data_IF_280844202674
#
_entry.id   IF_280844202674
#
_cell.length_a   1.000
_cell.length_b   1.000
_cell.length_c   1.000
_cell.angle_alpha   90.00
_cell.angle_beta   90.00
_cell.angle_gamma   90.00
#
_symmetry.space_group_name_H-M   'P 1'
#
loop_
_entity.id
_entity.type
_entity.pdbx_description
1 polymer ?
#
# COMPACT_ATOMS: atom_id res chain seq x y z
N UNK A 1 8.30 -1.48 -0.21
CA UNK A 1 7.99 -1.50 -1.67
C UNK A 1 7.41 -1.96 -2.57
N UNK A 2 7.15 -2.11 -3.74
CA UNK A 2 5.91 -1.76 -4.24
C UNK A 2 4.82 -2.45 -4.63
N UNK A 3 4.21 -1.99 -4.25
CA UNK A 3 2.97 -2.87 -5.41
C UNK A 3 2.25 -2.35 -6.32
N UNK A 4 2.35 -2.85 -7.74
CA UNK A 4 1.94 -2.77 -9.20
C UNK A 4 1.08 -3.71 -9.27
N UNK A 5 -0.14 -2.35 -9.21
CA UNK A 5 -1.76 -3.23 -9.55
C UNK A 5 -2.05 -3.45 -11.10
N UNK A 6 -1.71 -4.05 -11.83
CA UNK A 6 -2.27 -3.91 -13.37
C UNK A 6 -4.32 -3.94 -13.38
N UNK A 7 -5.19 -3.38 -14.00
CA UNK A 7 -6.20 -3.22 -14.94
C UNK A 7 -6.37 -3.19 -16.14
N UNK A 8 -7.87 -3.64 -16.33
CA UNK A 8 -7.94 -3.99 -17.60
C UNK A 8 -8.94 -5.23 -18.27
N UNK A 9 -9.67 -4.91 -19.17
CA UNK A 9 -10.88 -5.77 -19.71
C UNK A 9 -10.10 -7.41 -19.82
N UNK A 10 -10.78 -8.24 -19.56
CA UNK A 10 -10.94 -9.14 -20.05
C UNK A 10 -10.19 -9.51 -21.17
N UNK A 11 -8.72 -10.70 -21.35
CA UNK A 11 -8.16 -10.91 -22.45
C UNK A 11 -7.62 -9.49 -23.22
N UNK A 12 -7.45 -8.50 -22.15
CA UNK A 12 -6.66 -7.31 -23.25
C UNK A 12 -5.67 -7.49 -22.80
N UNK A 13 -4.90 -8.32 -22.95
CA UNK A 13 -3.42 -8.98 -22.89
C UNK A 13 -2.09 -8.10 -21.90
N UNK A 14 -3.21 -7.99 -20.64
CA UNK A 14 -2.55 -7.75 -18.78
C UNK A 14 -1.25 -8.88 -19.02
N UNK A 15 -1.63 -10.18 -18.67
CA UNK A 15 -0.50 -11.42 -18.50
C UNK A 15 0.91 -10.78 -19.65
N UNK A 16 0.43 -10.57 -20.27
CA UNK A 16 1.59 -10.41 -21.62
C UNK A 16 2.45 -9.12 -21.31
N UNK A 17 1.74 -7.73 -20.79
CA UNK A 17 2.67 -6.97 -20.05
C UNK A 17 2.85 -7.17 -18.31
N UNK A 18 2.57 -7.75 -17.88
CA UNK A 18 2.68 -8.04 -16.28
C UNK A 18 4.07 -9.08 -17.23
N UNK A 19 4.14 -9.60 -17.86
CA UNK A 19 5.55 -10.56 -18.02
C UNK A 19 6.78 -9.43 -18.33
N UNK A 20 6.04 -9.17 -19.12
CA UNK A 20 7.15 -7.85 -19.92
C UNK A 20 7.66 -6.62 -18.83
N UNK A 21 6.96 -6.56 -18.01
CA UNK A 21 7.04 -5.71 -16.78
C UNK A 21 8.16 -6.04 -15.85
N UNK A 22 7.76 -7.78 -15.98
CA UNK A 22 8.88 -8.62 -14.71
C UNK A 22 9.69 -8.62 -15.12
N UNK A 23 10.20 -9.13 -16.43
CA UNK A 23 11.64 -9.04 -16.65
C UNK A 23 12.25 -7.63 -17.05
N UNK A 24 11.40 -6.39 -16.80
CA UNK A 24 11.85 -5.35 -17.47
C UNK A 24 12.92 -5.08 -15.52
N UNK A 25 11.66 -5.33 -14.52
CA UNK A 25 12.03 -4.78 -13.11
C UNK A 25 13.04 -6.60 -12.50
N UNK A 26 13.30 -7.40 -13.31
CA UNK A 26 14.11 -8.29 -12.82
C UNK A 26 15.69 -7.80 -13.06
N UNK A 27 15.78 -8.05 -14.62
CA UNK A 27 16.77 -7.12 -14.96
C UNK A 27 17.53 -5.72 -14.38
N UNK A 28 16.51 -5.17 -14.31
CA UNK A 28 16.82 -3.30 -13.27
C UNK A 28 17.32 -3.87 -11.90
N UNK A 29 16.68 -4.83 -11.13
CA UNK A 29 17.10 -5.09 -9.81
C UNK A 29 18.39 -5.73 -10.13
N UNK A 30 18.64 -6.73 -10.82
CA UNK A 30 19.91 -7.25 -11.37
C UNK A 30 21.28 -6.51 -11.80
N UNK A 31 21.09 -5.28 -12.30
CA UNK A 31 22.12 -4.21 -12.39
C UNK A 31 22.73 -3.24 -11.12
N UNK A 32 21.36 -2.93 -10.62
CA UNK A 32 21.71 -2.11 -9.34
C UNK A 32 22.87 -3.46 -8.24
N UNK A 33 22.55 -4.58 -8.49
CA UNK A 33 23.51 -5.47 -7.82
C UNK A 33 24.75 -6.20 -8.02
N UNK A 34 25.20 -5.57 -9.22
CA UNK A 34 26.55 -5.28 -9.81
C UNK A 34 27.30 -4.01 -9.24
N UNK A 35 28.57 -4.13 -8.47
CA UNK A 35 29.30 -3.52 -8.38
C UNK A 35 30.13 -2.41 -9.78
N UNK A 36 29.33 -0.92 -9.04
CA UNK A 36 30.08 0.06 -10.38
C UNK A 36 31.63 -0.07 -10.06
N UNK A 37 31.95 -0.83 -10.89
CA UNK A 37 33.89 -1.10 -11.11
C UNK A 37 34.52 0.21 -11.54
N UNK A 38 34.61 1.65 -10.60
CA UNK A 38 35.04 2.58 -10.96
C UNK A 38 35.80 2.63 -9.42
N UNK A 39 37.26 1.91 -9.81
CA UNK A 39 38.68 2.41 -8.41
C UNK A 39 38.97 1.64 -8.05
N UNK A 40 38.59 0.40 -7.80
CA UNK A 40 39.13 -0.78 -6.69
C UNK A 40 40.54 -1.79 -7.61
N UNK A 41 41.38 -1.95 -6.88
CA UNK A 41 42.79 -2.84 -6.95
C UNK A 41 41.74 -3.96 -7.79
N UNK A 42 42.55 -4.91 -8.40
CA UNK A 42 42.38 -6.15 -8.93
C UNK A 42 43.11 -7.08 -7.62
N UNK A 43 41.95 -8.08 -7.15
CA UNK A 43 42.56 -9.21 -6.64
C UNK A 43 41.91 -8.79 -4.75
N UNK A 44 40.26 -8.49 -4.75
CA UNK A 44 39.03 -8.71 -3.69
C UNK A 44 38.44 -9.32 -4.68
N UNK A 45 37.81 -10.61 -3.91
CA UNK A 45 36.70 -11.49 -4.48
C UNK A 45 35.93 -10.64 -4.18
N UNK A 46 34.94 -9.78 -4.50
CA UNK A 46 33.42 -9.15 -4.76
C UNK A 46 32.46 -9.88 -4.26
N UNK A 47 32.10 -9.70 -2.80
CA UNK A 47 31.14 -10.38 -2.33
C UNK A 47 29.88 -9.65 -3.28
N UNK A 48 29.39 -10.05 -4.09
CA UNK A 48 28.14 -9.64 -4.35
C UNK A 48 27.81 -9.22 -3.57
N UNK A 49 26.82 -8.03 -3.32
CA UNK A 49 25.71 -7.22 -2.64
C UNK A 49 24.77 -7.81 -2.97
N UNK A 50 23.60 -8.34 -2.04
CA UNK A 50 22.38 -8.73 -2.23
C UNK A 50 21.80 -7.84 -2.68
N UNK A 51 20.74 -8.17 -3.81
CA UNK A 51 19.79 -7.36 -4.53
C UNK A 51 19.01 -6.90 -3.31
N UNK A 52 18.86 -5.33 -3.80
CA UNK A 52 18.63 -4.51 -3.11
C UNK A 52 16.82 -4.91 -2.53
N UNK A 53 16.08 -5.71 -3.62
CA UNK A 53 14.86 -5.97 -3.99
C UNK A 53 14.57 -7.51 -4.33
N UNK A 54 13.31 -7.89 -4.37
CA UNK A 54 12.54 -9.42 -4.48
C UNK A 54 11.43 -9.07 -5.21
N UNK A 55 11.53 -9.70 -6.25
CA UNK A 55 10.17 -9.67 -7.45
C UNK A 55 9.29 -10.80 -7.24
N UNK A 56 8.23 -10.07 -7.15
CA UNK A 56 6.77 -11.56 -7.26
C UNK A 56 5.96 -10.95 -7.81
N UNK A 57 5.71 -11.94 -8.86
CA UNK A 57 4.35 -11.97 -9.53
C UNK A 57 2.92 -12.64 -9.19
N UNK A 58 1.99 -12.40 -8.96
CA UNK A 58 0.80 -12.66 -7.92
C UNK A 58 -0.75 -12.27 -9.59
N UNK A 59 -1.16 -13.73 -9.64
CA UNK A 59 -2.34 -13.59 -10.71
C UNK A 59 -3.47 -14.79 -10.37
N UNK A 60 -4.32 -14.30 -10.94
CA UNK A 60 -5.45 -15.68 -10.91
C UNK A 60 -5.04 -17.14 -11.15
N UNK A 61 -4.24 -17.27 -12.04
CA UNK A 61 -3.72 -18.46 -13.07
C UNK A 61 -2.28 -19.09 -11.92
N UNK A 62 -1.64 -18.44 -11.42
CA UNK A 62 -0.81 -18.62 -9.87
C UNK A 62 -1.77 -19.48 -8.94
N UNK A 63 -2.84 -18.33 -8.77
CA UNK A 63 -3.32 -19.25 -7.70
C UNK A 63 -4.65 -20.53 -7.62
N UNK A 64 -4.37 -21.09 -8.93
CA UNK A 64 -4.94 -21.85 -10.04
C UNK A 64 -6.51 -21.62 -9.59
N UNK A 65 -7.08 -19.90 -9.57
CA UNK A 65 -8.41 -19.21 -9.34
C UNK A 65 -8.97 -19.63 -10.93
N UNK A 66 -10.36 -19.96 -11.20
CA UNK A 66 -10.67 -20.60 -12.48
C UNK A 66 -11.75 -18.99 -12.61
N UNK A 67 -11.38 -18.73 -13.81
CA UNK A 67 -12.52 -17.60 -14.86
C UNK A 67 -13.32 -17.40 -14.36
N UNK A 68 -14.21 -19.00 -14.15
CA UNK A 68 -15.90 -19.17 -13.72
C UNK A 68 -16.38 -18.30 -12.58
N UNK A 69 -15.03 -17.98 -11.51
CA UNK A 69 -15.48 -17.29 -10.07
C UNK A 69 -16.25 -16.22 -10.15
N UNK A 70 -15.89 -15.34 -11.47
CA UNK A 70 -16.59 -14.19 -12.27
C UNK A 70 -17.83 -14.55 -12.84
N UNK A 71 -18.31 -15.30 -13.11
CA UNK A 71 -19.73 -15.87 -13.24
C UNK A 71 -20.45 -16.13 -12.94
N UNK A 72 -21.51 -14.81 -12.94
CA UNK A 72 -22.47 -14.23 -11.62
C UNK A 72 -24.25 -14.83 -12.04
N UNK A 73 -23.85 -15.20 -12.94
CA UNK A 73 -25.24 -15.96 -13.45
C UNK A 73 -25.82 -17.37 -12.83
N UNK A 74 -27.23 -17.46 -12.42
CA UNK A 74 -28.19 -18.00 -11.61
C UNK A 74 -27.33 -19.32 -12.05
N UNK A 75 -27.48 -19.57 -13.00
CA UNK A 75 -26.98 -21.33 -13.18
C UNK A 75 -25.57 -21.97 -13.01
N UNK A 76 -24.85 -21.08 -12.96
CA UNK A 76 -23.39 -21.19 -12.63
C UNK A 76 -22.69 -21.00 -11.24
N UNK A 77 -23.91 -20.59 -10.32
CA UNK A 77 -23.80 -20.12 -8.79
C UNK A 77 -23.65 -21.77 -8.64
N UNK A 78 -22.91 -22.41 -7.37
CA UNK A 78 -23.22 -23.53 -7.00
C UNK A 78 -24.97 -23.51 -5.89
N UNK A 79 -25.67 -24.52 -5.63
CA UNK A 79 -26.92 -24.31 -4.55
C UNK A 79 -26.13 -24.21 -3.34
N UNK A 80 -27.32 -22.97 -2.87
CA UNK A 80 -27.33 -22.33 -1.18
C UNK A 80 -26.32 -21.62 -1.24
N UNK A 81 -25.43 -20.95 -2.54
CA UNK A 81 -24.70 -19.54 -2.03
C UNK A 81 -25.22 -18.64 -1.32
N UNK A 82 -24.27 -18.15 -0.52
CA UNK A 82 -25.41 -16.92 0.25
C UNK A 82 -25.19 -15.56 -0.48
N UNK A 83 -24.70 -15.16 -2.07
CA UNK A 83 -24.72 -14.42 -2.73
C UNK A 83 -24.34 -14.34 -4.16
N UNK A 84 -24.57 -14.26 -5.10
CA UNK A 84 -23.79 -14.46 -6.50
C UNK A 84 -22.56 -14.13 -6.52
N UNK A 85 -21.88 -12.94 -5.47
CA UNK A 85 -21.01 -12.81 -5.32
C UNK A 85 -19.87 -13.34 -4.71
N UNK A 86 -20.36 -14.04 -4.25
CA UNK A 86 -19.04 -15.32 -3.09
C UNK A 86 -18.00 -15.42 -3.95
N UNK A 87 -17.99 -16.59 -5.12
CA UNK A 87 -16.94 -16.64 -5.49
C UNK A 87 -16.16 -15.72 -6.01
N UNK A 88 -16.23 -14.85 -6.14
CA UNK A 88 -15.48 -13.67 -6.50
C UNK A 88 -14.91 -13.01 -5.09
N UNK A 89 -15.92 -13.04 -3.98
CA UNK A 89 -15.30 -12.37 -3.07
C UNK A 89 -14.13 -13.28 -2.57
N UNK A 90 -14.27 -14.61 -2.76
CA UNK A 90 -13.22 -15.16 -2.03
C UNK A 90 -12.15 -15.84 -3.20
N UNK A 91 -11.95 -15.07 -4.37
CA UNK A 91 -11.14 -15.28 -5.33
C UNK A 91 -10.30 -14.02 -5.02
N UNK A 92 -11.11 -12.84 -4.62
CA UNK A 92 -10.47 -11.26 -4.18
C UNK A 92 -9.78 -11.98 -2.83
N UNK A 93 -10.49 -12.48 -1.86
CA UNK A 93 -9.52 -12.68 -0.38
C UNK A 93 -8.52 -13.57 -0.67
N UNK A 94 -8.30 -14.80 -1.71
CA UNK A 94 -7.43 -15.25 -1.93
C UNK A 94 -5.84 -14.32 -2.70
N UNK A 95 -6.32 -14.02 -3.50
CA UNK A 95 -5.52 -12.49 -4.00
C UNK A 95 -4.69 -11.74 -3.05
N UNK A 96 -5.76 -11.27 -1.94
CA UNK A 96 -5.50 -10.36 -1.21
C UNK A 96 -4.73 -11.15 -0.28
N UNK A 97 -4.78 -12.42 0.23
CA UNK A 97 -3.69 -13.25 0.95
C UNK A 97 -2.32 -13.58 0.41
N UNK A 98 -2.30 -13.80 -0.67
CA UNK A 98 -1.20 -13.94 -1.63
C UNK A 98 -0.03 -12.76 -1.66
N UNK A 99 -0.53 -11.43 -1.58
CA UNK A 99 -0.42 -9.83 -1.99
C UNK A 99 0.53 -9.86 -0.68
N UNK A 100 -0.35 -9.73 0.50
CA UNK A 100 -0.26 -9.81 1.97
C UNK A 100 1.18 -10.35 2.65
N UNK A 101 1.48 -11.82 1.76
CA UNK A 101 2.26 -12.61 2.50
C UNK A 101 3.76 -12.31 2.08
N UNK A 102 3.28 -11.52 0.80
CA UNK A 102 5.16 -11.05 0.32
C UNK A 102 4.88 -9.86 0.43
N UNK A 103 4.25 -9.05 0.52
CA UNK A 103 4.34 -7.47 0.40
C UNK A 103 4.80 -7.05 1.49
N UNK A 104 6.25 -6.28 1.47
CA UNK A 104 7.10 -5.65 2.32
C UNK A 104 8.15 -4.50 1.93
N UNK A 105 8.52 -3.62 2.81
CA UNK A 105 9.68 -2.76 2.11
C UNK A 105 10.88 -3.48 1.16
N UNK A 106 11.17 -4.46 0.84
CA UNK A 106 12.12 -4.97 0.44
C UNK A 106 11.71 -5.83 -0.90
N UNK A 107 10.22 -6.21 -0.94
CA UNK A 107 9.62 -6.95 -1.99
C UNK A 107 8.69 -5.82 -3.37
N UNK A 108 8.66 -6.18 -4.33
CA UNK A 108 8.04 -5.53 -5.56
C UNK A 108 7.40 -6.86 -5.94
N UNK A 109 5.84 -6.48 -6.01
CA UNK A 109 4.60 -7.27 -5.89
C UNK A 109 3.77 -6.84 -7.38
N UNK A 110 4.37 -7.51 -8.45
CA UNK A 110 3.09 -7.09 -9.46
C UNK A 110 1.79 -7.96 -9.67
N UNK A 111 0.40 -7.61 -9.36
CA UNK A 111 -0.63 -8.26 -9.54
C UNK A 111 -1.26 -7.95 -10.89
N UNK A 112 -1.14 -9.21 -11.11
CA UNK A 112 -1.60 -9.24 -12.35
C UNK A 112 -3.31 -10.30 -12.74
N UNK A 113 -4.14 -9.27 -12.42
CA UNK A 113 -5.42 -9.83 -12.64
C UNK A 113 -6.31 -8.39 -13.00
N UNK A 114 -7.61 -9.12 -13.37
CA UNK A 114 -8.79 -7.73 -13.83
C UNK A 114 -8.69 -6.54 -13.00
N UNK A 115 -8.79 -6.40 -11.20
CA UNK A 115 -8.84 -5.76 -10.27
C UNK A 115 -9.70 -4.35 -10.91
N UNK A 116 -10.98 -4.67 -11.59
CA UNK A 116 -11.54 -4.22 -12.21
C UNK A 116 -12.40 -3.30 -11.61
N UNK A 117 -12.73 -3.62 -10.24
CA UNK A 117 -13.79 -2.41 -9.26
C UNK A 117 -12.97 -1.94 -8.67
N UNK A 118 -13.21 -0.23 -8.27
CA UNK A 118 -12.42 0.36 -7.64
C UNK A 118 -12.68 -0.11 -6.16
N UNK A 119 -13.67 -0.45 -5.59
CA UNK A 119 -13.53 -0.80 -4.12
C UNK A 119 -12.35 -1.52 -3.93
N UNK A 120 -11.81 -2.61 -4.97
CA UNK A 120 -10.71 -3.38 -4.77
C UNK A 120 -9.52 -2.80 -4.90
N UNK A 121 -9.35 -1.94 -5.84
CA UNK A 121 -8.32 -1.50 -5.99
C UNK A 121 -7.75 -0.61 -4.69
N UNK A 122 -8.97 0.31 -4.52
CA UNK A 122 -8.47 0.87 -2.82
C UNK A 122 -8.51 0.11 -1.52
N UNK A 123 -9.04 -1.24 -1.48
CA UNK A 123 -8.33 -1.96 -0.18
C UNK A 123 -6.60 -2.41 -0.82
N UNK A 124 -6.49 -2.49 -2.18
CA UNK A 124 -5.29 -2.80 -2.34
C UNK A 124 -3.93 -1.64 -2.36
N UNK A 125 -4.07 -0.73 -2.57
CA UNK A 125 -3.53 1.03 -1.97
C UNK A 125 -4.00 0.59 -0.40
N UNK A 126 -4.86 0.19 0.20
CA UNK A 126 -4.38 0.78 1.80
C UNK A 126 -3.73 -0.40 2.29
N UNK A 127 -3.72 -1.89 1.25
CA UNK A 127 -2.67 -2.81 2.14
C UNK A 127 -1.41 -2.36 1.79
N UNK A 128 -1.02 -1.23 0.69
CA UNK A 128 0.49 -1.03 0.52
C UNK A 128 0.56 0.22 1.75
N UNK A 129 -0.05 1.05 1.52
CA UNK A 129 0.00 1.98 2.66
C UNK A 129 -0.09 1.73 4.30
N UNK A 130 -0.26 0.54 4.40
CA UNK A 130 -0.32 0.10 6.24
C UNK A 130 0.64 -0.66 5.98
N UNK A 131 1.56 -1.18 5.40
CA UNK A 131 3.27 -1.88 5.23
C UNK A 131 3.67 -0.77 4.53
N UNK A 132 3.03 0.22 4.94
CA UNK A 132 4.53 1.82 4.65
C UNK A 132 4.78 1.53 3.31
N UNK A 133 4.79 0.97 1.95
CA UNK A 133 4.90 0.99 0.52
C UNK A 133 3.71 1.52 -0.72
N UNK A 134 4.68 2.34 -1.24
CA UNK A 134 4.17 3.12 -2.41
C UNK A 134 3.59 1.63 -3.30
N UNK A 135 2.40 2.35 -4.12
CA UNK A 135 1.86 1.38 -5.01
C UNK A 135 2.04 2.22 -6.07
N UNK A 136 1.54 1.38 -7.49
CA UNK A 136 1.12 2.35 -8.92
C UNK A 136 0.32 1.73 -9.25
N UNK A 137 -0.57 1.86 -10.19
CA UNK A 137 -1.73 1.10 -11.35
C UNK A 137 -1.15 1.33 -12.96
N UNK A 138 -1.21 -0.01 -13.65
CA UNK A 138 -0.87 -0.33 -14.52
C UNK A 138 -2.23 -0.43 -15.50
N UNK A 139 -2.84 0.68 -16.03
CA UNK A 139 -4.20 0.02 -17.17
C UNK A 139 -3.27 -0.43 -18.15
N UNK A 140 -4.35 -1.68 -18.67
CA UNK A 140 -3.89 -2.09 -19.97
C UNK A 140 -4.94 -1.79 -20.98
N UNK A 141 -5.16 -0.36 -22.00
CA UNK A 141 -6.04 -0.40 -22.67
C UNK A 141 -6.21 -1.18 -23.93
N UNK A 142 -7.12 -1.61 -24.11
CA UNK A 142 -7.49 -1.69 -25.76
C UNK A 142 -8.90 -1.59 -26.33
N UNK A 143 -9.72 -1.88 -27.23
CA UNK A 143 -10.67 -1.94 -27.70
C UNK A 143 -11.38 -2.66 -26.71
N UNK A 144 -12.82 -2.59 -26.88
CA UNK A 144 -13.46 -4.05 -26.23
C UNK A 144 -13.74 -5.06 -27.90
N UNK A 145 -13.71 -4.67 -28.92
CA UNK A 145 -13.58 -5.76 -29.58
C UNK A 145 -12.09 -6.25 -29.83
N UNK A 146 -11.27 -5.59 -29.68
CA UNK A 146 -9.62 -6.33 -30.09
C UNK A 146 -9.74 -7.84 -28.65
N UNK A 147 -10.56 -7.48 -27.32
CA UNK A 147 -10.47 -7.97 -26.60
C UNK A 147 -11.20 -9.24 -26.77
N UNK A 148 -12.51 -8.58 -27.20
CA UNK A 148 -13.46 -10.11 -27.99
C UNK A 148 -12.78 -10.98 -28.44
N UNK A 149 -11.87 -10.45 -29.74
CA UNK A 149 -11.26 -11.16 -31.21
C UNK A 149 -10.35 -12.27 -30.13
N UNK A 150 -9.85 -11.84 -29.21
CA UNK A 150 -9.02 -12.71 -28.44
C UNK A 150 -9.47 -13.98 -27.47
N UNK A 151 -10.75 -13.33 -27.05
CA UNK A 151 -11.38 -13.94 -26.09
C UNK A 151 -12.44 -15.32 -26.95
N UNK A 152 -12.82 -15.16 -28.20
CA UNK A 152 -13.07 -15.86 -29.20
C UNK A 152 -12.43 -17.03 -30.04
N UNK A 153 -11.27 -16.43 -30.23
CA UNK A 153 -9.73 -17.20 -30.46
C UNK A 153 -9.80 -18.47 -29.35
N UNK A 154 -9.76 -18.01 -28.48
CA UNK A 154 -9.25 -18.77 -27.44
C UNK A 154 -10.72 -20.06 -27.07
N UNK A 155 -11.51 -19.53 -27.11
CA UNK A 155 -13.10 -20.29 -26.96
C UNK A 155 -12.96 -21.75 -27.95
N UNK A 156 -12.56 -20.60 -29.45
CA UNK A 156 -12.15 -21.66 -30.94
C UNK A 156 -11.11 -23.05 -30.78
N UNK A 157 -10.11 -22.45 -29.72
CA UNK A 157 -8.90 -23.90 -29.26
C UNK A 157 -9.32 -24.39 -28.22
N UNK A 158 -10.14 -24.02 -27.43
CA UNK A 158 -10.62 -24.79 -26.26
C UNK A 158 -11.53 -26.22 -26.71
N UNK A 159 -11.62 -26.25 -27.51
CA UNK A 159 -12.61 -27.54 -28.30
C UNK A 159 -11.54 -28.00 -29.19
N UNK A 160 -10.48 -27.92 -29.05
CA UNK A 160 -9.67 -29.06 -29.74
C UNK A 160 -8.53 -30.23 -28.90
N UNK A 161 -9.21 -31.47 -28.70
CA UNK A 161 -7.64 -32.09 -27.72
C UNK A 161 -6.44 -31.53 -28.02
N UNK A 162 -5.91 -30.85 -28.93
CA UNK A 162 -4.49 -31.32 -28.86
C UNK A 162 -3.48 -29.34 -28.64
N UNK A 163 -4.39 -29.00 -27.66
CA UNK A 163 -3.54 -27.48 -28.03
C UNK A 163 -3.08 -27.38 -26.41
N UNK A 164 -1.61 -27.55 -26.29
CA UNK A 164 -0.97 -27.04 -25.28
C UNK A 164 -1.12 -25.78 -25.09
N UNK A 165 -2.06 -25.07 -24.91
CA UNK A 165 -2.34 -23.62 -25.11
C UNK A 165 -1.58 -23.38 -23.32
N UNK A 166 -0.59 -22.57 -23.85
CA UNK A 166 0.42 -21.62 -22.83
C UNK A 166 -0.73 -20.90 -21.98
N UNK A 167 -1.29 -21.65 -20.66
CA UNK A 167 -1.74 -21.18 -19.42
C UNK A 167 -2.98 -20.41 -19.91
N UNK A 168 -3.54 -20.12 -20.81
CA UNK A 168 -4.44 -18.73 -20.51
C UNK A 168 -5.79 -19.08 -20.66
N UNK A 169 -6.66 -20.00 -20.09
CA UNK A 169 -8.27 -20.40 -20.45
C UNK A 169 -9.18 -19.19 -21.05
N UNK A 170 -10.55 -19.08 -22.12
CA UNK A 170 -10.94 -18.51 -22.21
C UNK A 170 -11.91 -18.20 -21.10
N UNK A 171 -12.59 -17.06 -21.43
CA UNK A 171 -14.31 -16.53 -20.99
C UNK A 171 -15.40 -17.38 -21.38
N UNK A 172 -16.34 -18.01 -20.80
CA UNK A 172 -17.69 -18.35 -20.97
C UNK A 172 -18.03 -16.38 -21.58
N UNK A 173 -18.64 -16.18 -22.76
CA UNK A 173 -18.98 -15.42 -23.74
C UNK A 173 -19.92 -14.25 -22.84
N UNK A 174 -20.99 -14.87 -22.25
CA UNK A 174 -21.85 -13.70 -21.77
C UNK A 174 -21.41 -13.39 -19.94
N UNK A 175 -19.95 -14.33 -19.48
CA UNK A 175 -19.55 -13.96 -18.48
C UNK A 175 -18.52 -12.68 -18.88
N UNK A 176 -18.03 -13.30 -19.96
CA UNK A 176 -16.92 -12.17 -20.47
C UNK A 176 -17.26 -10.32 -20.92
N UNK A 177 -18.74 -10.38 -21.68
CA UNK A 177 -19.38 -9.41 -21.85
C UNK A 177 -19.98 -8.75 -20.43
N UNK A 178 -20.55 -9.71 -19.85
CA UNK A 178 -20.57 -8.94 -18.06
C UNK A 178 -19.47 -8.22 -17.55
N UNK A 179 -18.23 -8.74 -17.49
CA UNK A 179 -16.72 -8.33 -17.20
C UNK A 179 -16.55 -7.02 -17.54
N UNK A 180 -17.00 -7.16 -19.28
CA UNK A 180 -16.34 -5.64 -19.40
C UNK A 180 -17.72 -4.59 -19.42
N UNK A 181 -19.21 -4.46 -18.94
CA UNK A 181 -19.95 -4.18 -18.67
C UNK A 181 -19.66 -3.43 -17.07
N UNK A 182 -19.13 -4.67 -16.31
CA UNK A 182 -18.57 -4.05 -14.84
C UNK A 182 -17.38 -3.30 -14.80
N UNK A 183 -16.63 -3.13 -15.52
CA UNK A 183 -15.45 -2.53 -15.77
C UNK A 183 -15.20 -1.38 -14.95
N UNK A 184 -14.76 -0.86 -14.41
CA UNK A 184 -14.49 0.23 -13.64
C UNK A 184 -13.34 0.90 -13.95
N UNK A 185 -13.12 1.97 -15.02
CA UNK A 185 -11.77 2.34 -15.18
C UNK A 185 -11.12 3.21 -14.05
N UNK A 186 -9.53 2.83 -14.21
CA UNK A 186 -8.49 2.93 -13.10
C UNK A 186 -8.73 5.14 -13.13
N UNK A 187 -9.10 5.65 -12.14
CA UNK A 187 -9.22 6.99 -12.45
C UNK A 187 -8.16 7.89 -11.59
N UNK A 188 -6.63 8.20 -12.62
CA UNK A 188 -5.45 9.06 -11.69
C UNK A 188 -5.89 9.99 -11.03
N UNK A 189 -7.06 10.78 -11.14
CA UNK A 189 -7.22 12.20 -9.74
C UNK A 189 -7.58 11.41 -8.90
N UNK A 190 -8.06 9.95 -8.40
CA UNK A 190 -8.19 9.45 -7.15
C UNK A 190 -6.86 9.08 -6.42
N UNK A 191 -6.90 9.00 -4.96
CA UNK A 191 -5.90 8.91 -4.53
C UNK A 191 -5.15 7.30 -4.75
N UNK A 192 -6.18 6.31 -4.72
CA UNK A 192 -5.85 4.88 -4.98
C UNK A 192 -5.41 4.68 -6.04
N UNK A 193 -5.83 5.29 -7.23
CA UNK A 193 -5.27 5.05 -8.30
C UNK A 193 -4.15 5.50 -9.24
N UNK A 194 -3.79 6.47 -8.07
CA UNK A 194 -2.67 7.36 -8.63
C UNK A 194 -1.37 6.90 -7.62
N UNK A 195 -0.02 6.63 -8.70
CA UNK A 195 0.06 7.08 -9.72
C UNK A 195 -0.40 6.46 -10.49
N UNK A 196 -0.71 6.73 -12.11
CA UNK A 196 -1.59 5.38 -13.20
C UNK A 196 -0.76 6.02 -14.04
N UNK A 197 -0.40 4.72 -14.66
CA UNK A 197 0.06 4.44 -16.02
C UNK A 197 -0.96 3.78 -17.05
N UNK A 198 -0.89 3.83 -18.50
CA UNK A 198 -1.65 3.33 -19.10
C UNK A 198 -0.66 2.97 -20.33
N UNK A 199 -0.75 1.68 -20.76
CA UNK A 199 -0.29 0.98 -22.14
C UNK A 199 -1.48 0.48 -22.95
N UNK A 200 -1.07 0.48 -24.41
CA UNK A 200 -2.09 0.34 -25.04
C UNK A 200 -1.43 -0.83 -26.26
N UNK A 201 -2.18 -1.85 -26.90
CA UNK A 201 -2.00 -2.45 -27.65
C UNK A 201 -0.92 -1.73 -29.31
N UNK A 202 -1.26 -0.49 -29.71
CA UNK A 202 0.06 0.06 -30.59
C UNK A 202 0.95 0.52 -29.91
N UNK A 203 1.26 0.58 -28.59
CA UNK A 203 2.12 1.20 -28.04
C UNK A 203 3.30 0.00 -27.90
N UNK A 204 4.27 0.03 -29.34
CA UNK A 204 5.66 -0.90 -29.12
C UNK A 204 6.47 -1.15 -27.66
N UNK A 205 7.47 -1.56 -27.92
CA UNK A 205 8.25 -2.08 -26.59
C UNK A 205 8.84 -0.94 -26.32
N UNK A 206 9.40 -0.08 -27.24
CA UNK A 206 10.32 1.15 -26.90
C UNK A 206 9.65 1.72 -25.95
N UNK A 207 8.48 2.00 -26.24
CA UNK A 207 7.50 2.53 -25.37
C UNK A 207 6.67 2.08 -24.03
N UNK A 208 6.71 0.80 -24.03
CA UNK A 208 6.44 -0.06 -23.07
C UNK A 208 7.87 0.43 -21.65
N UNK A 209 8.73 0.03 -22.39
CA UNK A 209 9.89 0.42 -21.44
C UNK A 209 10.35 1.76 -21.05
N UNK A 210 10.14 2.86 -21.77
CA UNK A 210 9.68 4.14 -20.91
C UNK A 210 8.92 4.03 -19.80
N UNK A 211 7.91 3.92 -19.76
CA UNK A 211 6.52 3.57 -19.03
C UNK A 211 7.06 2.88 -17.96
N UNK A 212 7.39 1.63 -17.97
CA UNK A 212 7.97 0.72 -17.16
C UNK A 212 9.23 1.85 -16.44
N UNK A 213 10.02 2.13 -16.73
CA UNK A 213 10.95 3.42 -16.32
C UNK A 213 10.74 4.45 -15.42
N UNK A 214 9.00 5.33 -15.85
CA UNK A 214 8.58 5.46 -14.94
C UNK A 214 7.74 4.87 -13.74
N UNK A 215 7.45 3.84 -13.85
CA UNK A 215 7.34 3.25 -12.96
C UNK A 215 8.19 2.70 -12.13
N UNK A 216 8.88 2.18 -12.33
CA UNK A 216 10.38 1.64 -11.47
C UNK A 216 10.66 3.65 -10.80
N UNK A 217 10.63 4.66 -11.18
CA UNK A 217 11.00 5.67 -10.57
C UNK A 217 10.08 5.98 -9.94
N UNK A 218 8.71 5.74 -10.14
CA UNK A 218 7.49 6.30 -8.65
C UNK A 218 7.07 5.38 -7.52
N UNK A 219 8.02 4.10 -7.84
CA UNK A 219 8.07 2.76 -6.90
C UNK A 219 9.32 2.18 -6.43
N UNK A 220 10.44 2.68 -6.85
CA UNK A 220 11.29 1.87 -6.52
C UNK A 220 12.48 2.67 -6.53
N UNK A 221 12.76 3.96 -7.36
CA UNK A 221 13.57 4.69 -8.31
C UNK A 221 14.06 5.76 -6.65
N UNK A 222 15.78 5.63 -6.51
CA UNK A 222 16.22 6.36 -5.80
C UNK A 222 15.65 8.00 -5.51
N UNK A 223 14.96 8.77 -6.08
CA UNK A 223 14.30 10.19 -5.68
C UNK A 223 14.12 9.90 -4.03
N UNK A 224 13.69 11.44 -4.03
CA UNK A 224 13.33 11.54 -2.58
C UNK A 224 11.93 10.86 -2.90
N UNK A 225 11.71 9.65 -1.43
CA UNK A 225 10.62 9.42 -1.40
C UNK A 225 9.39 9.68 -0.65
N UNK A 226 8.42 9.72 -1.51
CA UNK A 226 7.50 10.39 -0.67
C UNK A 226 6.89 9.25 0.61
N UNK A 227 7.10 9.53 1.69
CA UNK A 227 7.03 9.33 2.66
C UNK A 227 5.50 8.70 2.84
N UNK A 228 4.94 7.23 2.28
CA UNK A 228 4.14 6.49 3.03
C UNK A 228 3.67 6.40 4.32
N UNK A 229 3.15 7.45 5.04
CA UNK A 229 2.36 7.30 6.38
C UNK A 229 1.00 6.31 6.27
N UNK A 230 0.97 5.54 6.90
CA UNK A 230 -0.10 4.30 7.56
C UNK A 230 -1.59 5.71 7.65
N UNK A 231 -2.75 4.84 6.97
CA UNK A 231 -3.39 5.28 8.10
C UNK A 231 -3.70 4.97 9.46
N UNK A 232 -3.29 6.13 10.18
CA UNK A 232 -3.53 5.71 12.12
C UNK A 232 -4.69 5.08 12.18
N UNK A 233 -5.86 5.02 11.88
CA UNK A 233 -7.41 4.50 12.07
C UNK A 233 -7.28 3.29 11.91
N UNK A 234 -6.56 2.63 10.80
CA UNK A 234 -6.90 1.06 9.89
C UNK A 234 -6.04 0.13 10.34
N UNK A 235 -4.76 0.62 11.15
CA UNK A 235 -3.35 0.03 11.82
C UNK A 235 -4.07 -0.67 13.03
N UNK A 236 -3.71 -2.27 12.81
CA UNK A 236 -4.55 -3.03 13.96
C UNK A 236 -3.36 -2.65 14.91
N UNK A 237 -4.18 -2.20 15.86
CA UNK A 237 -3.35 -1.96 17.43
C UNK A 237 -3.49 -3.03 18.35
N UNK A 238 -2.26 -3.84 18.20
CA UNK A 238 -2.34 -4.88 19.24
C UNK A 238 -2.57 -4.40 21.01
N UNK A 239 -2.60 -5.99 21.57
CA UNK A 239 -3.68 -5.74 22.77
C UNK A 239 -2.97 -5.72 24.16
N UNK A 240 -1.48 -5.40 24.26
CA UNK A 240 -0.54 -5.77 24.66
C UNK A 240 -0.21 -4.30 25.94
N UNK A 241 -1.12 -3.91 26.22
CA UNK A 241 -0.76 -3.14 27.31
C UNK A 241 -1.56 -3.46 28.66
N UNK A 242 -0.23 -3.88 29.56
CA UNK A 242 -0.26 -3.85 31.16
C UNK A 242 -0.94 -3.67 31.25
N UNK A 243 -1.75 -4.19 32.35
CA UNK A 243 -2.81 -3.65 33.46
C UNK A 243 -2.68 -2.04 33.78
N UNK A 244 -1.72 -1.62 33.85
CA UNK A 244 -1.31 -0.32 34.50
C UNK A 244 -1.53 0.74 33.81
N UNK A 245 -1.66 0.55 32.14
CA UNK A 245 -1.12 1.17 31.27
C UNK A 245 -2.12 2.97 30.74
N UNK A 246 -3.14 2.66 31.37
CA UNK A 246 -4.28 3.69 31.46
C UNK A 246 -4.24 5.00 32.47
N UNK A 247 -3.74 4.11 33.83
CA UNK A 247 -3.38 5.00 34.57
C UNK A 247 -1.38 5.58 34.16
N UNK A 248 -0.79 4.73 33.49
CA UNK A 248 0.35 5.76 32.99
C UNK A 248 0.51 6.63 31.86
N UNK A 249 -0.96 6.39 31.23
CA UNK A 249 -0.92 6.96 30.24
C UNK A 249 -1.54 8.54 30.82
N UNK A 250 -2.75 8.79 31.33
CA UNK A 250 -3.83 9.18 31.91
C UNK A 250 -2.04 10.37 32.69
N UNK A 251 -1.04 10.14 34.02
CA UNK A 251 -0.32 10.09 34.79
C UNK A 251 1.04 10.93 33.66
N UNK A 252 1.27 10.26 32.81
CA UNK A 252 2.26 11.34 32.12
C UNK A 252 1.81 12.00 30.82
N UNK A 253 0.55 12.45 30.66
CA UNK A 253 -0.33 13.11 29.81
C UNK A 253 -0.61 14.72 30.65
N UNK A 254 -0.84 14.33 31.97
CA UNK A 254 -0.91 15.29 32.79
C UNK A 254 0.13 16.34 33.43
N UNK A 255 1.17 15.07 33.49
CA UNK A 255 2.63 15.53 33.86
C UNK A 255 2.92 16.72 32.94
N UNK A 256 2.58 16.61 31.38
CA UNK A 256 3.43 17.22 29.90
C UNK A 256 2.39 18.56 30.60
N UNK A 257 1.06 18.58 30.43
CA UNK A 257 -0.04 19.52 30.48
C UNK A 257 0.42 20.85 31.96
N UNK A 258 0.59 20.19 33.27
CA UNK A 258 1.34 20.62 33.94
C UNK A 258 2.22 21.63 34.00
N UNK A 259 3.00 21.22 33.01
CA UNK A 259 4.77 21.94 32.69
C UNK A 259 4.54 23.01 31.40
N UNK A 260 3.68 22.82 30.44
CA UNK A 260 2.75 23.79 30.02
C UNK A 260 2.48 25.06 30.39
N UNK A 261 1.49 24.72 31.09
CA UNK A 261 0.62 25.37 32.30
C UNK A 261 1.87 26.31 33.12
N UNK A 262 2.91 25.61 34.02
CA UNK A 262 3.52 26.19 34.56
C UNK A 262 4.88 27.44 33.89
N UNK A 263 5.10 26.90 33.06
CA UNK A 263 6.09 27.43 31.68
C UNK A 263 5.32 28.94 31.15
N UNK A 264 4.18 28.95 31.47
CA UNK A 264 3.10 29.92 30.84
C UNK A 264 2.76 30.98 31.66
N UNK A 265 2.76 30.61 33.16
CA UNK A 265 2.43 31.54 34.30
C UNK A 265 4.11 32.01 34.74
N UNK A 266 4.82 31.35 34.50
CA UNK A 266 6.54 32.07 34.80
C UNK A 266 6.63 32.78 33.80
N UNK A 267 6.35 32.93 32.38
CA UNK A 267 6.88 33.78 31.26
C UNK A 267 5.84 34.21 30.77
N UNK A 268 5.16 35.57 31.61
CA UNK A 268 3.94 36.15 31.26
C UNK A 268 3.39 37.40 30.39
N UNK A 269 4.59 37.33 29.47
CA UNK A 269 4.97 38.26 27.90
C UNK A 269 3.71 37.25 26.75
N UNK A 270 3.14 36.24 27.09
CA UNK A 270 2.46 35.24 26.31
C UNK A 270 2.94 35.00 24.68
N UNK A 271 4.20 35.38 24.62
CA UNK A 271 4.85 35.35 23.43
C UNK A 271 5.72 33.76 23.11
N UNK A 272 4.73 32.83 22.68
CA UNK A 272 5.36 31.04 22.57
C UNK A 272 6.42 30.54 23.62
N UNK A 273 6.65 29.67 22.91
CA UNK A 273 8.50 29.24 23.19
C UNK A 273 8.20 27.90 23.34
N UNK A 274 9.80 27.60 24.03
CA UNK A 274 10.01 26.18 24.25
C UNK A 274 9.86 25.40 24.98
N UNK A 275 8.58 24.57 25.53
CA UNK A 275 8.55 23.79 27.14
C UNK A 275 9.79 22.96 26.97
N UNK A 276 10.56 22.77 28.18
CA UNK A 276 11.73 21.19 27.99
C UNK A 276 10.67 20.46 29.09
N UNK A 277 10.80 19.05 28.65
CA UNK A 277 10.39 17.89 29.68
C UNK A 277 11.25 17.18 29.97
N UNK A 278 11.58 17.19 31.63
CA UNK A 278 13.00 16.52 31.75
C UNK A 278 12.81 15.16 32.13
N UNK A 279 12.43 14.47 31.74
CA UNK A 279 12.98 13.12 31.11
C UNK A 279 13.65 12.22 30.63
N UNK A 280 13.68 13.18 29.14
CA UNK A 280 15.02 12.62 27.92
C UNK A 280 15.08 14.37 27.49
N UNK A 281 16.91 14.33 27.27
CA UNK A 281 16.92 15.55 27.11
C UNK A 281 17.00 16.51 25.93
N UNK A 282 15.88 15.59 25.04
CA UNK A 282 15.55 16.51 24.05
C UNK A 282 14.07 16.15 23.75
N UNK A 283 13.45 16.54 24.41
CA UNK A 283 11.84 16.29 24.90
C UNK A 283 11.26 17.89 24.76
N UNK A 284 11.11 18.73 23.59
CA UNK A 284 10.64 19.74 23.29
C UNK A 284 9.20 20.18 22.52
N UNK A 285 8.31 20.83 23.54
CA UNK A 285 7.29 21.42 23.35
C UNK A 285 6.83 22.68 22.42
N UNK A 286 6.70 22.92 21.73
CA UNK A 286 6.72 23.96 20.47
C UNK A 286 5.53 24.78 20.79
N UNK A 287 5.22 25.84 21.64
CA UNK A 287 4.36 26.56 21.68
C UNK A 287 3.65 27.71 20.81
N UNK A 288 2.93 27.45 20.21
CA UNK A 288 2.20 28.68 18.84
C UNK A 288 2.45 30.24 19.85
N UNK A 289 3.07 30.90 18.80
CA UNK A 289 2.71 32.77 19.23
C UNK A 289 1.54 33.31 20.24
N UNK A 290 0.74 32.59 20.44
CA UNK A 290 -0.32 32.91 21.40
C UNK A 290 -0.16 32.14 22.69
N UNK A 291 -0.94 32.29 23.86
CA UNK A 291 -1.02 31.86 24.74
C UNK A 291 -1.93 30.59 24.72
N UNK A 292 -1.86 28.86 25.04
CA UNK A 292 -2.95 27.92 24.91
C UNK A 292 -3.27 28.02 26.49
N UNK A 293 -4.66 28.27 26.45
CA UNK A 293 -5.76 28.06 27.50
C UNK A 293 -5.60 26.85 28.07
N UNK A 294 -5.64 26.53 29.55
CA UNK A 294 -5.56 25.25 30.01
C UNK A 294 -7.00 24.29 29.73
N UNK A 295 -8.21 25.17 29.21
CA UNK A 295 -8.98 24.08 28.92
C UNK A 295 -8.86 23.72 27.17
N UNK A 296 -8.30 24.64 26.16
CA UNK A 296 -7.08 23.87 24.79
C UNK A 296 -6.38 22.41 25.18
N UNK A 297 -5.51 22.99 26.35
CA UNK A 297 -4.67 21.56 26.55
C UNK A 297 -5.56 20.42 26.97
N UNK A 298 -6.25 20.69 28.04
CA UNK A 298 -7.34 19.49 28.39
C UNK A 298 -7.70 18.54 27.35
N UNK A 299 -8.23 19.80 26.15
CA UNK A 299 -9.34 19.03 24.98
C UNK A 299 -8.80 18.73 24.31
N UNK A 300 -7.41 18.42 23.77
CA UNK A 300 -6.00 18.08 23.05
C UNK A 300 -6.02 16.88 23.94
N UNK A 301 -5.50 17.13 25.28
CA UNK A 301 -5.31 15.73 26.33
C UNK A 301 -6.44 14.94 26.04
N UNK A 302 -7.34 14.66 26.08
CA UNK A 302 -8.93 14.32 26.15
C UNK A 302 -9.07 13.58 24.75
N UNK A 303 -8.96 14.19 23.21
CA UNK A 303 -8.56 14.11 22.28
C UNK A 303 -7.13 12.83 21.54
N UNK A 304 -6.01 13.21 22.14
CA UNK A 304 -5.22 12.46 22.53
C UNK A 304 -5.64 10.59 23.48
N UNK A 305 -6.04 10.80 24.59
CA UNK A 305 -6.33 9.95 25.10
C UNK A 305 -7.38 8.86 24.58
N UNK A 306 -8.38 9.58 24.25
CA UNK A 306 -9.31 8.90 23.00
C UNK A 306 -8.52 8.00 22.14
N UNK A 307 -7.55 8.68 21.07
CA UNK A 307 -7.11 7.86 20.14
C UNK A 307 -6.05 6.91 20.93
N UNK A 308 -5.61 6.55 22.08
CA UNK A 308 -4.66 5.86 22.74
C UNK A 308 -5.32 4.73 23.77
N UNK A 309 -6.76 4.71 24.24
CA UNK A 309 -6.71 4.55 25.07
C UNK A 309 -6.78 2.23 25.20
N UNK A 310 -6.32 2.29 24.19
CA UNK A 310 -5.99 0.87 23.80
C UNK A 310 -5.10 0.49 23.81
N UNK A 311 -3.63 0.96 24.92
CA UNK A 311 -2.71 0.07 24.54
C UNK A 311 -1.30 0.39 23.62
N UNK A 312 -2.30 1.34 22.83
CA UNK A 312 -1.32 1.05 21.54
C UNK A 312 -0.03 1.61 20.88
N UNK A 313 0.35 0.98 20.22
CA UNK A 313 1.98 1.59 19.58
C UNK A 313 3.17 1.78 20.13
N UNK A 314 2.80 0.74 21.76
CA UNK A 314 4.18 0.15 22.80
C UNK A 314 4.46 -1.59 22.64
N UNK A 315 3.54 -2.19 21.80
CA UNK A 315 3.66 -3.66 21.31
C UNK A 315 5.52 -3.84 21.15
N UNK A 316 6.82 -3.11 21.48
CA UNK A 316 8.12 -3.60 21.34
C UNK A 316 8.49 -3.44 22.83
N UNK A 317 7.97 -2.62 23.67
CA UNK A 317 8.76 -2.13 24.66
C UNK A 317 8.08 -2.11 26.02
N UNK A 318 7.97 -3.16 26.50
CA UNK A 318 7.53 -3.72 28.12
C UNK A 318 8.29 -3.37 29.04
N UNK A 319 9.13 -2.97 28.67
CA UNK A 319 10.44 -2.07 30.04
C UNK A 319 10.14 -0.28 29.81
N UNK A 320 9.54 0.73 29.11
CA UNK A 320 9.80 1.70 28.97
C UNK A 320 8.43 2.42 28.87
N UNK A 321 7.31 2.25 29.08
CA UNK A 321 6.07 2.65 28.39
C UNK A 321 5.87 4.24 28.49
N UNK A 322 6.19 4.77 29.83
CA UNK A 322 6.07 6.62 30.49
C UNK A 322 7.04 7.09 29.65
N UNK A 323 8.44 6.96 29.06
CA UNK A 323 9.21 7.70 28.07
C UNK A 323 8.34 7.94 26.77
N UNK A 324 8.08 6.67 26.27
CA UNK A 324 7.28 6.90 24.94
C UNK A 324 5.92 7.35 24.63
N UNK A 325 5.16 7.03 25.32
CA UNK A 325 4.15 8.33 26.04
C UNK A 325 4.05 9.54 25.86
N UNK A 326 4.72 10.26 26.73
CA UNK A 326 5.68 11.41 27.27
C UNK A 326 6.29 11.99 25.48
N UNK A 327 6.37 11.13 24.66
CA UNK A 327 6.89 11.52 23.27
C UNK A 327 6.04 11.88 22.07
N UNK A 328 5.38 10.57 22.11
CA UNK A 328 3.90 10.77 21.52
C UNK A 328 2.87 12.05 21.53
N UNK A 329 3.07 12.48 23.05
CA UNK A 329 1.94 13.60 23.34
C UNK A 329 2.94 14.59 23.10
N UNK A 330 3.72 14.87 22.92
CA UNK A 330 4.78 15.86 22.75
C UNK A 330 4.24 16.44 21.45
N UNK A 331 5.19 15.02 20.28
CA UNK A 331 4.77 15.48 19.02
C UNK A 331 3.59 15.37 18.70
N UNK A 332 2.25 14.87 19.24
CA UNK A 332 1.38 15.30 18.96
C UNK A 332 0.68 16.65 19.34
N UNK A 333 1.05 17.12 20.35
CA UNK A 333 0.81 18.77 20.38
C UNK A 333 1.89 19.96 19.44
N UNK A 334 3.14 19.25 19.41
CA UNK A 334 3.93 19.87 18.28
C UNK A 334 2.97 20.25 16.68
N UNK A 335 2.06 18.95 16.16
CA UNK A 335 1.79 18.30 15.16
C UNK A 335 0.27 19.10 15.11
N UNK A 336 -0.31 19.33 15.97
CA UNK A 336 -1.45 20.60 16.44
C UNK A 336 -1.47 21.70 16.24
N UNK A 337 -0.28 22.11 17.00
CA UNK A 337 0.21 23.65 17.26
C UNK A 337 0.78 24.07 15.62
N UNK A 338 1.55 22.90 15.10
CA UNK A 338 2.05 23.49 13.61
C UNK A 338 0.99 23.96 12.45
N UNK A 339 0.09 23.13 12.60
CA UNK A 339 -1.72 23.20 11.65
C UNK A 339 -2.38 24.82 12.52
N UNK A 340 -2.24 25.15 13.45
CA UNK A 340 -3.19 26.04 14.23
C UNK A 340 -2.55 27.31 14.05
N UNK A 341 -0.84 27.05 13.52
CA UNK A 341 -0.07 28.64 13.19
C UNK A 341 -0.14 28.96 11.55
#
# INVERSE_FOLDING_TARGET
>A
MPLIILSGLPTSGKSTRAQQLYDYLADRIAQQSTPSVEGGLPGAASRGTAPQYRLHLVSDDSLSISRTVYDLSPPALPAHTRSANASEKDARAALYGAVKRVLSPRDIVVLDGLNYIKGWRYQLSCEAKNVRTPHAVLQIGCSVEQARKVNAKRLEQEGHPSSETDGAKPYAQANWDNLVFRYEEPNGMTRWDSPLFVLTWDDDEARARVVFGQIWDAVAGDGPRKDVRPNMVAVQRGNDGGGDYLYVLDRETQDVVRRVVAYQQEHQDGEGGIVPIPADKDLLVHLPGNQVSLAQLQRLRRAFLGLNRGGIGLEGASKLAGPRIRQSFVDYLNDVFEKEL
#
